data_IF_951882939935
#
_entry.id   IF_951882939935
#
_cell.length_a   1.000
_cell.length_b   1.000
_cell.length_c   1.000
_cell.angle_alpha   90.00
_cell.angle_beta   90.00
_cell.angle_gamma   90.00
#
_symmetry.space_group_name_H-M   'P 1'
#
loop_
_entity.id
_entity.type
_entity.pdbx_description
1 polymer ?
#
# COMPACT_ATOMS: atom_id res chain seq x y z
N UNK A 1 -12.95 15.16 6.69
CA UNK A 1 -13.31 16.45 7.65
C UNK A 1 -14.46 17.05 7.65
N UNK A 2 -14.68 17.10 6.25
CA UNK A 2 -16.13 18.92 6.41
C UNK A 2 -17.49 17.06 6.54
N UNK A 3 -17.61 16.34 6.33
CA UNK A 3 -18.95 15.59 6.26
C UNK A 3 -18.58 15.16 7.94
N UNK A 4 -17.77 14.80 8.66
CA UNK A 4 -17.78 14.27 9.72
C UNK A 4 -18.28 15.38 10.29
N UNK A 5 -17.68 16.50 10.22
CA UNK A 5 -18.06 17.87 10.90
C UNK A 5 -19.93 18.62 10.51
N UNK A 6 -20.33 18.01 9.25
CA UNK A 6 -21.50 17.64 9.16
C UNK A 6 -22.51 17.05 9.47
N UNK A 7 -21.86 15.84 10.71
CA UNK A 7 -22.76 14.51 11.18
C UNK A 7 -22.73 13.68 9.64
N UNK A 8 -22.55 13.58 8.82
CA UNK A 8 -22.37 12.86 7.95
C UNK A 8 -21.07 11.60 7.98
N UNK A 9 -21.40 10.53 8.95
CA UNK A 9 -20.58 9.06 9.13
C UNK A 9 -20.38 8.23 7.76
N UNK A 10 -19.01 7.76 8.33
CA UNK A 10 -19.07 5.86 7.68
C UNK A 10 -19.96 5.30 7.26
N UNK A 11 -20.47 5.05 5.92
CA UNK A 11 -19.17 5.16 4.87
C UNK A 11 -19.76 6.20 4.48
N UNK A 12 -20.75 6.99 4.38
CA UNK A 12 -21.84 7.94 3.46
C UNK A 12 -20.54 8.82 3.31
N UNK A 13 -19.54 9.58 4.76
CA UNK A 13 -18.34 10.38 4.88
C UNK A 13 -17.46 10.18 3.57
N UNK A 14 -17.19 8.97 2.75
CA UNK A 14 -16.19 8.64 2.27
C UNK A 14 -16.92 9.12 1.03
N UNK A 15 -17.85 8.93 0.43
CA UNK A 15 -18.24 9.16 -0.81
C UNK A 15 -19.30 9.98 -1.49
N UNK A 16 -19.67 11.00 -0.32
CA UNK A 16 -20.48 12.07 -0.69
C UNK A 16 -19.91 13.49 -1.20
N UNK A 17 -20.42 13.91 -1.86
CA UNK A 17 -19.38 15.50 -2.78
C UNK A 17 -17.95 15.29 -2.23
N UNK A 18 -17.39 14.16 -2.03
CA UNK A 18 -15.87 13.69 -2.12
C UNK A 18 -15.63 13.14 -3.64
N UNK A 19 -14.80 14.27 -4.59
CA UNK A 19 -14.54 13.70 -5.71
C UNK A 19 -12.59 13.13 -5.70
N UNK A 20 -12.31 13.02 -4.23
CA UNK A 20 -11.10 12.20 -4.34
C UNK A 20 -11.21 10.68 -3.62
N UNK A 21 -12.01 10.57 -3.65
CA UNK A 21 -12.69 8.84 -3.02
C UNK A 21 -12.10 8.11 -3.90
N UNK A 22 -11.25 8.10 -4.49
CA UNK A 22 -10.28 6.43 -5.18
C UNK A 22 -8.83 7.56 -5.67
N UNK A 23 -8.16 8.35 -4.97
CA UNK A 23 -7.19 8.34 -4.67
C UNK A 23 -6.16 7.72 -3.82
N UNK A 24 -4.90 7.87 -3.88
CA UNK A 24 -4.34 6.60 -3.34
C UNK A 24 -4.37 6.85 -1.68
N UNK A 25 -4.89 7.60 -1.15
CA UNK A 25 -5.02 8.28 0.55
C UNK A 25 -5.27 7.06 1.04
N UNK A 26 -6.33 6.65 1.12
CA UNK A 26 -6.35 5.15 1.58
C UNK A 26 -5.50 4.21 1.51
N UNK A 27 -4.87 3.76 -0.25
CA UNK A 27 -4.26 2.81 -0.37
C UNK A 27 -2.74 2.96 0.67
N UNK A 28 -2.64 3.92 0.32
CA UNK A 28 -1.07 4.07 1.71
C UNK A 28 -0.57 4.05 2.38
N UNK A 29 -1.96 4.17 3.23
CA UNK A 29 -1.95 3.64 4.68
C UNK A 29 -2.22 2.62 5.12
N UNK A 30 -2.72 1.88 4.27
CA UNK A 30 -3.17 0.34 4.83
C UNK A 30 -2.15 -0.85 5.39
N UNK A 31 -0.68 -0.24 5.04
CA UNK A 31 0.44 -1.38 5.37
C UNK A 31 -0.20 -1.86 7.10
N UNK A 32 -0.50 -0.85 8.08
CA UNK A 32 -0.62 -0.93 9.48
C UNK A 32 -1.46 -1.19 9.34
N UNK A 33 -2.40 -2.14 8.60
CA UNK A 33 -3.59 -3.21 8.68
C UNK A 33 -2.93 -4.51 8.38
N UNK A 34 -2.42 -4.65 7.65
CA UNK A 34 -1.27 -5.30 7.59
C UNK A 34 -0.59 -6.01 8.47
N UNK A 35 0.27 -5.04 8.61
CA UNK A 35 1.44 -5.09 10.22
C UNK A 35 0.62 -6.13 11.28
N UNK A 36 -0.91 -5.61 11.78
CA UNK A 36 -1.54 -5.81 12.66
C UNK A 36 -2.21 -7.31 12.53
N UNK A 37 -1.84 -7.74 11.53
CA UNK A 37 -2.53 -9.12 11.02
C UNK A 37 -1.77 -10.30 10.40
N UNK A 38 -0.52 -10.55 10.53
CA UNK A 38 0.41 -11.16 10.40
C UNK A 38 -0.03 -12.24 9.73
N UNK A 39 0.01 -12.53 8.38
CA UNK A 39 -0.23 -14.41 7.88
C UNK A 39 -1.83 -14.38 7.42
N UNK A 40 -2.78 -13.20 8.29
CA UNK A 40 -4.05 -13.30 7.80
C UNK A 40 -4.30 -12.46 7.15
N UNK A 41 -4.80 -12.35 5.80
CA UNK A 41 -4.67 -11.23 4.60
C UNK A 41 -6.36 -10.87 4.78
N UNK A 42 -7.12 -11.80 5.60
CA UNK A 42 -8.62 -11.48 5.55
C UNK A 42 -9.11 -10.53 6.58
N UNK A 43 -8.29 -10.53 7.65
CA UNK A 43 -8.19 -9.37 8.77
C UNK A 43 -7.88 -8.24 8.35
N UNK A 44 -6.47 -8.18 7.71
CA UNK A 44 -5.81 -7.23 7.14
C UNK A 44 -6.82 -6.64 6.50
N UNK A 45 -7.75 -7.08 5.43
CA UNK A 45 -8.82 -6.52 4.43
C UNK A 45 -9.55 -6.33 5.19
N UNK A 46 -10.35 -6.96 5.98
CA UNK A 46 -11.67 -6.20 7.23
C UNK A 46 -10.97 -4.71 7.46
N UNK A 47 -9.85 -4.90 8.82
CA UNK A 47 -9.37 -3.80 8.78
C UNK A 47 -9.31 -2.56 8.24
N UNK A 48 -8.33 -2.98 7.13
CA UNK A 48 -8.48 -1.80 6.12
C UNK A 48 -9.67 -0.74 5.45
N UNK A 49 -10.62 -2.13 5.43
CA UNK A 49 -12.11 -2.01 4.64
C UNK A 49 -12.65 -0.63 5.71
N UNK A 50 -12.38 -1.06 7.30
CA UNK A 50 -13.20 0.10 8.08
C UNK A 50 -12.73 1.70 8.53
N UNK A 51 -10.79 1.37 7.74
CA UNK A 51 -10.37 2.63 7.75
C UNK A 51 -10.61 3.36 6.89
N UNK A 52 -10.62 2.84 5.57
CA UNK A 52 -10.80 3.26 4.15
C UNK A 52 -12.17 4.15 3.67
N UNK A 53 -13.36 3.62 4.03
CA UNK A 53 -14.38 4.51 4.46
C UNK A 53 -14.62 5.29 5.11
N UNK A 54 -13.68 5.30 5.87
CA UNK A 54 -14.10 6.95 6.82
C UNK A 54 -14.01 8.09 5.62
N UNK A 55 -13.34 8.15 4.61
CA UNK A 55 -12.72 8.87 3.78
C UNK A 55 -12.04 8.92 2.18
N UNK A 56 -12.70 7.58 1.81
CA UNK A 56 -12.68 6.86 0.30
C UNK A 56 -13.55 6.13 0.49
N UNK A 57 -13.90 6.03 -0.93
CA UNK A 57 -15.28 5.01 -1.53
C UNK A 57 -14.61 3.69 -3.06
N UNK A 58 -15.19 3.06 -2.64
CA UNK A 58 -14.92 1.84 -3.82
C UNK A 58 -13.74 1.71 -3.98
N UNK A 59 -13.23 1.93 -5.33
CA UNK A 59 -12.01 1.52 -5.59
C UNK A 59 -10.79 1.95 -4.65
N UNK A 60 -10.54 2.87 -4.63
CA UNK A 60 -9.93 3.70 -3.07
C UNK A 60 -10.10 2.97 -2.27
N UNK A 61 -11.12 2.20 -1.83
CA UNK A 61 -10.89 1.35 -0.29
C UNK A 61 -10.57 0.08 -1.01
N UNK A 62 -10.75 -0.55 -2.09
CA UNK A 62 -10.25 -1.80 -2.27
C UNK A 62 -8.60 -2.09 -2.50
N UNK A 63 -8.25 -0.44 -2.72
CA UNK A 63 -6.65 -0.26 -3.02
C UNK A 63 -6.33 -0.64 -1.72
N UNK A 64 -6.18 0.33 -0.99
CA UNK A 64 -6.28 -0.16 1.16
C UNK A 64 -6.24 -1.52 1.06
N UNK A 65 -7.73 -1.95 1.03
CA UNK A 65 -7.56 -3.67 1.18
C UNK A 65 -6.25 -4.21 0.54
N UNK A 66 -5.90 -4.54 -0.96
CA UNK A 66 -4.88 -4.92 -1.21
C UNK A 66 -3.14 -4.39 -0.99
N UNK A 67 -3.00 -2.95 -0.58
CA UNK A 67 -1.66 -3.02 0.13
C UNK A 67 -2.06 -3.78 1.86
N UNK A 68 -2.75 -3.76 2.73
CA UNK A 68 -3.00 -4.63 3.75
C UNK A 68 -3.21 -6.01 3.31
N UNK A 69 -2.99 -6.70 2.66
CA UNK A 69 -3.17 -7.88 2.01
C UNK A 69 -1.91 -8.43 1.39
N UNK A 70 -1.24 -7.59 1.01
CA UNK A 70 0.43 -7.84 0.53
C UNK A 70 1.23 -7.71 1.73
N UNK A 71 0.60 -6.97 2.54
CA UNK A 71 2.01 -6.22 3.88
C UNK A 71 1.49 -7.64 5.06
N UNK A 72 0.22 -8.16 4.89
CA UNK A 72 0.18 -9.50 5.92
C UNK A 72 0.58 -10.67 5.35
N UNK A 73 0.50 -10.89 3.85
CA UNK A 73 1.06 -12.14 3.10
C UNK A 73 2.43 -12.35 3.55
N UNK A 74 2.90 -10.75 3.75
CA UNK A 74 4.51 -10.75 3.34
C UNK A 74 5.46 -11.43 4.73
N UNK A 75 4.73 -11.48 5.84
CA UNK A 75 4.92 -12.61 6.86
C UNK A 75 5.08 -13.90 6.55
N UNK A 76 4.56 -14.43 5.56
CA UNK A 76 4.45 -15.92 5.09
C UNK A 76 5.40 -16.54 3.83
N UNK A 77 5.76 -15.20 2.79
CA UNK A 77 5.97 -15.05 1.58
C UNK A 77 7.04 -13.84 1.44
N UNK A 78 7.59 -14.54 0.43
CA UNK A 78 9.06 -13.61 0.85
C UNK A 78 9.26 -13.14 -1.10
N UNK A 79 8.69 -13.39 -1.90
CA UNK A 79 9.05 -13.30 -3.44
C UNK A 79 7.64 -12.10 -3.40
N UNK A 80 8.42 -11.11 -3.68
CA UNK A 80 7.25 -10.00 -4.13
C UNK A 80 6.11 -10.12 -5.04
N UNK A 81 7.09 -10.73 -6.25
CA UNK A 81 5.67 -10.93 -7.47
C UNK A 81 4.91 -12.09 -6.94
N UNK A 82 5.29 -13.29 -6.22
CA UNK A 82 3.90 -13.78 -5.86
C UNK A 82 3.18 -13.48 -4.55
N UNK A 83 3.68 -12.58 -3.81
CA UNK A 83 2.76 -12.00 -2.99
C UNK A 83 1.31 -11.26 -4.02
N UNK A 84 2.02 -10.08 -4.89
CA UNK A 84 0.93 -9.90 -5.99
C UNK A 84 -0.09 -10.41 -6.46
N UNK A 85 0.71 -11.28 -7.12
CA UNK A 85 -0.29 -12.55 -7.54
C UNK A 85 -1.26 -13.41 -6.81
N UNK A 86 -0.79 -13.24 -5.32
CA UNK A 86 -2.05 -13.53 -4.30
C UNK A 86 -2.61 -13.12 -3.89
N UNK A 87 -2.35 -11.63 -3.66
CA UNK A 87 -3.30 -10.42 -3.20
C UNK A 87 -4.67 -10.47 -4.20
N UNK A 88 -3.85 -10.14 -5.95
CA UNK A 88 -5.12 -9.76 -6.76
C UNK A 88 -6.32 -11.16 -6.63
N UNK A 89 -6.21 -12.15 -6.15
CA UNK A 89 -7.00 -13.60 -6.13
C UNK A 89 -8.07 -13.00 -4.67
N UNK A 90 -7.62 -12.08 -3.89
CA UNK A 90 -8.63 -11.84 -3.32
C UNK A 90 -9.53 -10.54 -2.96
N UNK A 91 -8.77 -9.82 -4.51
CA UNK A 91 -9.90 -8.63 -4.78
C UNK A 91 -11.00 -9.20 -5.53
N UNK A 92 -12.08 -8.60 -5.63
CA UNK A 92 -13.19 -8.99 -6.38
C UNK A 92 -13.28 -8.44 -7.72
N UNK A 93 -13.65 -9.85 -8.23
CA UNK A 93 -12.78 -9.87 -10.09
C UNK A 93 -13.53 -8.51 -10.49
N UNK A 94 -14.97 -8.36 -10.60
CA UNK A 94 -15.48 -7.10 -10.70
C UNK A 94 -15.45 -6.17 -11.12
N UNK A 95 -14.31 -5.69 -9.73
CA UNK A 95 -13.97 -4.62 -9.50
C UNK A 95 -13.07 -4.00 -10.68
N UNK A 96 -12.87 -2.42 -11.04
CA UNK A 96 -12.34 -1.90 -11.78
C UNK A 96 -11.00 -1.82 -11.16
N UNK A 97 -10.49 -1.53 -9.91
CA UNK A 97 -8.91 -2.27 -8.84
C UNK A 97 -8.46 -2.92 -9.50
N UNK A 98 -9.18 -4.97 -9.64
CA UNK A 98 -8.73 -5.58 -10.25
C UNK A 98 -8.05 -5.60 -11.46
N UNK A 99 -9.42 -4.81 -12.95
CA UNK A 99 -9.01 -4.73 -13.95
C UNK A 99 -7.49 -3.88 -13.62
N UNK A 100 -7.64 -3.21 -13.41
CA UNK A 100 -5.94 -2.06 -13.16
C UNK A 100 -4.62 -3.09 -12.93
N UNK A 101 -5.04 -3.63 -11.73
CA UNK A 101 -3.90 -4.72 -11.23
C UNK A 101 -3.50 -5.81 -12.02
N UNK A 102 -4.63 -6.53 -12.63
CA UNK A 102 -4.58 -7.57 -13.90
C UNK A 102 -3.84 -6.98 -14.87
N UNK A 103 -4.28 -6.09 -15.27
CA UNK A 103 -3.59 -4.93 -16.43
C UNK A 103 -1.71 -5.41 -16.50
N UNK A 104 -1.58 -4.73 -15.25
CA UNK A 104 -0.10 -4.31 -15.05
C UNK A 104 0.53 -5.53 -14.97
N UNK A 105 -0.10 -6.97 -14.27
CA UNK A 105 0.59 -8.43 -14.45
C UNK A 105 0.66 -8.78 -15.70
N UNK A 106 -0.80 -8.55 -16.69
CA UNK A 106 -0.10 -9.17 -17.98
C UNK A 106 0.68 -8.70 -18.29
N UNK A 107 1.12 -7.15 -18.29
CA UNK A 107 1.63 -6.37 -19.49
C UNK A 107 3.14 -7.04 -18.79
N UNK A 108 3.70 -7.04 -17.36
CA UNK A 108 4.69 -7.65 -17.27
C UNK A 108 5.05 -8.86 -17.41
N UNK A 109 4.22 -9.52 -17.49
CA UNK A 109 4.52 -11.52 -18.48
C UNK A 109 4.90 -10.88 -19.45
N UNK A 110 4.16 -10.49 -20.70
CA UNK A 110 4.31 -10.21 -21.98
C UNK A 110 5.15 -9.44 -22.55
N UNK A 111 5.69 -8.39 -21.83
CA UNK A 111 6.80 -7.87 -21.90
C UNK A 111 8.37 -8.61 -21.83
N UNK A 112 8.30 -8.60 -20.26
CA UNK A 112 9.21 -9.49 -19.64
C UNK A 112 10.66 -8.23 -19.67
N UNK A 113 10.22 -7.13 -19.95
CA UNK A 113 10.84 -5.55 -19.52
C UNK A 113 10.35 -4.67 -18.35
N UNK A 114 10.91 -3.88 -17.54
CA UNK A 114 10.60 -3.22 -16.60
C UNK A 114 9.91 -1.94 -17.23
N UNK A 115 11.11 -1.68 -18.22
CA UNK A 115 11.09 0.10 -19.64
C UNK A 115 9.57 -0.39 -20.28
N UNK A 116 9.56 -1.23 -20.99
CA UNK A 116 8.18 -1.87 -21.84
C UNK A 116 6.80 -1.69 -21.11
N UNK A 117 7.21 -2.71 -19.88
CA UNK A 117 5.65 -2.89 -19.29
C UNK A 117 4.99 -1.24 -18.51
N UNK A 118 6.19 -0.53 -17.61
CA UNK A 118 5.80 0.79 -17.39
C UNK A 118 5.38 1.90 -18.33
N UNK A 119 6.45 1.53 -19.42
CA UNK A 119 5.46 2.64 -20.46
C UNK A 119 4.38 2.29 -21.03
N UNK A 120 3.95 1.07 -21.03
CA UNK A 120 2.21 0.33 -21.33
C UNK A 120 1.43 0.77 -20.46
N UNK A 121 1.52 0.80 -19.58
CA UNK A 121 0.62 1.30 -18.23
C UNK A 121 0.39 2.38 -18.16
N UNK A 122 1.78 3.70 -18.14
CA UNK A 122 1.63 4.54 -18.08
C UNK A 122 1.08 5.10 -19.09
N UNK A 123 0.96 5.01 -20.47
CA UNK A 123 0.40 5.00 -21.12
C UNK A 123 -0.96 5.17 -21.42
N UNK A 124 -1.68 3.60 -20.73
CA UNK A 124 -2.88 3.21 -20.57
C UNK A 124 -3.80 3.89 -19.55
N UNK A 125 -2.78 4.49 -18.48
CA UNK A 125 -3.73 5.48 -17.42
C UNK A 125 -3.67 6.55 -17.38
N UNK A 126 -2.82 7.24 -18.65
CA UNK A 126 -2.40 8.63 -18.83
C UNK A 126 -3.33 10.04 -18.46
N UNK A 127 -4.57 9.33 -18.94
CA UNK A 127 -6.25 9.94 -18.45
C UNK A 127 -6.20 10.02 -16.99
N UNK A 128 -5.31 9.83 -15.85
CA UNK A 128 -5.91 9.75 -14.66
C UNK A 128 -4.82 10.46 -14.35
N UNK A 129 -5.52 11.46 -13.01
CA UNK A 129 -4.74 12.19 -12.08
C UNK A 129 -3.55 11.42 -11.65
N UNK A 130 -1.87 11.80 -11.34
CA UNK A 130 -0.95 11.28 -10.99
C UNK A 130 -1.30 10.80 -9.65
N UNK A 131 -2.42 11.22 -8.43
CA UNK A 131 -2.64 11.07 -7.34
C UNK A 131 -3.89 10.09 -7.24
N UNK A 132 -4.05 9.34 -8.73
CA UNK A 132 -5.14 8.40 -8.91
C UNK A 132 -4.40 6.88 -8.31
N UNK A 133 -5.63 5.92 -7.17
CA UNK A 133 -5.29 5.13 -7.25
C UNK A 133 -4.62 4.15 -8.48
N UNK A 134 -5.15 3.93 -9.75
CA UNK A 134 -4.98 3.12 -10.40
C UNK A 134 -3.77 3.35 -11.36
N UNK A 135 -2.81 4.61 -11.77
CA UNK A 135 -1.72 4.19 -12.20
C UNK A 135 -0.60 4.28 -10.93
N UNK A 136 -0.90 4.67 -9.66
CA UNK A 136 -0.18 4.28 -9.04
C UNK A 136 0.13 2.47 -8.43
N UNK A 137 -1.42 2.06 -8.35
CA UNK A 137 -1.52 0.72 -7.92
C UNK A 137 -0.16 -0.16 -9.38
N UNK A 138 -0.47 0.40 -10.42
CA UNK A 138 0.15 -0.04 -12.08
C UNK A 138 1.90 0.01 -11.64
N UNK A 139 2.38 1.16 -11.01
CA UNK A 139 3.84 1.65 -10.87
C UNK A 139 3.76 0.28 -9.74
N UNK A 140 3.14 0.16 -8.91
CA UNK A 140 3.83 -0.54 -7.91
C UNK A 140 3.80 -1.75 -8.13
N UNK A 141 3.03 -2.29 -8.73
CA UNK A 141 2.54 -3.56 -9.84
C UNK A 141 4.07 -4.22 -10.73
N UNK A 142 4.30 -3.19 -11.52
CA UNK A 142 5.09 -3.53 -12.29
C UNK A 142 6.80 -3.16 -11.47
N UNK A 143 6.79 -2.06 -10.49
CA UNK A 143 7.93 -2.57 -9.82
C UNK A 143 8.19 -3.46 -9.04
N UNK A 144 7.16 -4.40 -8.05
CA UNK A 144 7.62 -5.65 -7.62
C UNK A 144 7.57 -6.50 -8.40
N UNK A 145 6.75 -6.70 -9.56
CA UNK A 145 7.33 -7.32 -11.25
C UNK A 145 8.88 -7.85 -11.39
N UNK A 146 9.60 -6.74 -11.07
CA UNK A 146 10.79 -6.80 -11.45
C UNK A 146 11.66 -6.34 -10.83
N UNK A 147 11.64 -6.40 -9.36
CA UNK A 147 12.89 -6.09 -8.16
C UNK A 147 13.43 -6.94 -8.22
N UNK A 148 13.17 -8.27 -8.47
CA UNK A 148 14.39 -10.04 -8.15
C UNK A 148 14.14 -9.49 -6.64
N UNK A 149 13.33 -9.19 -6.14
CA UNK A 149 13.40 -9.27 -4.59
C UNK A 149 14.61 -8.31 -3.68
N UNK A 150 14.94 -7.01 -4.70
CA UNK A 150 15.96 -6.66 -4.13
C UNK A 150 15.48 -5.56 -3.61
N UNK A 151 16.07 -4.15 -2.16
CA UNK A 151 15.53 -3.42 -1.78
C UNK A 151 15.67 -2.36 -3.01
N UNK A 152 17.33 -2.29 -2.57
CA UNK A 152 17.63 -0.76 -3.75
C UNK A 152 17.54 -0.78 -5.14
N UNK A 153 17.23 -2.25 -5.51
CA UNK A 153 16.32 -2.02 -7.21
C UNK A 153 14.90 -2.10 -7.15
N UNK A 154 13.78 -2.33 -5.96
CA UNK A 154 12.56 -2.52 -6.07
C UNK A 154 12.91 -0.33 -5.78
N UNK A 155 13.16 0.49 -4.91
CA UNK A 155 12.93 1.45 -4.59
C UNK A 155 13.86 2.23 -5.80
N UNK A 156 14.62 1.81 -6.54
CA UNK A 156 15.38 2.88 -7.84
C UNK A 156 13.70 2.54 -8.69
N UNK A 157 12.94 1.38 -9.05
CA UNK A 157 12.40 0.99 -10.03
C UNK A 157 10.86 2.14 -9.25
N UNK A 158 10.49 2.27 -8.61
CA UNK A 158 9.15 2.98 -8.50
C UNK A 158 9.34 4.06 -8.07
N UNK A 159 10.99 4.65 -8.03
CA UNK A 159 11.34 6.06 -8.17
C UNK A 159 11.52 6.67 -9.48
N UNK A 160 11.74 5.43 -10.41
CA UNK A 160 11.61 5.95 -11.76
C UNK A 160 10.91 6.23 -12.07
N UNK A 161 9.38 4.97 -11.77
CA UNK A 161 7.70 5.39 -12.67
C UNK A 161 7.34 6.30 -12.23
N UNK A 162 7.85 7.65 -11.21
CA UNK A 162 7.24 8.93 -11.30
C UNK A 162 5.40 8.49 -10.35
N UNK A 163 4.40 9.15 -10.89
CA UNK A 163 3.41 9.03 -10.23
C UNK A 163 3.45 9.84 -8.59
N UNK A 164 2.72 9.10 -7.97
CA UNK A 164 2.79 9.57 -5.96
C UNK A 164 4.26 8.93 -5.41
N UNK A 165 5.39 9.47 -5.98
CA UNK A 165 6.59 8.43 -5.27
C UNK A 165 6.48 7.72 -4.16
N UNK A 166 6.60 9.05 -3.64
CA UNK A 166 6.47 8.84 -1.78
C UNK A 166 5.66 8.11 -1.14
N UNK A 167 4.74 8.13 -1.27
CA UNK A 167 3.43 7.16 -1.15
C UNK A 167 3.21 5.60 -1.62
N UNK A 168 3.95 5.67 -2.96
CA UNK A 168 4.46 3.79 -3.61
C UNK A 168 5.31 3.66 -3.05
N UNK A 169 6.44 4.53 -2.96
CA UNK A 169 7.49 3.69 -1.79
C UNK A 169 7.44 3.19 -1.01
N UNK A 170 6.69 4.04 -0.05
CA UNK A 170 6.27 3.74 1.51
C UNK A 170 5.28 2.01 1.45
N UNK A 171 4.37 2.19 0.78
CA UNK A 171 3.73 0.88 0.47
C UNK A 171 4.63 -0.29 0.17
N UNK A 172 5.14 -0.32 -0.68
CA UNK A 172 5.89 -1.87 -1.27
C UNK A 172 7.30 -2.20 -0.95
N UNK A 173 8.06 -0.62 -0.37
CA UNK A 173 9.25 -0.62 0.68
C UNK A 173 8.73 -1.75 2.06
N UNK A 174 7.25 -1.23 2.54
CA UNK A 174 7.34 -1.95 4.12
C UNK A 174 7.10 -3.56 3.36
N UNK A 175 6.49 -4.35 2.22
CA UNK A 175 6.77 -5.80 2.40
C UNK A 175 7.93 -5.94 2.30
N UNK A 176 8.95 -5.23 1.79
CA UNK A 176 10.60 -6.04 2.42
C UNK A 176 10.72 -5.68 3.66
N UNK A 177 10.63 -4.72 4.52
CA UNK A 177 10.65 -4.51 5.84
C UNK A 177 10.21 -5.90 6.84
N UNK A 178 8.99 -6.58 6.25
CA UNK A 178 7.77 -7.15 7.00
C UNK A 178 8.67 -8.78 6.74
N UNK A 179 8.99 -8.67 5.01
CA UNK A 179 9.46 -10.30 4.40
C UNK A 179 11.00 -10.22 5.05
N UNK A 180 12.15 -9.45 5.27
CA UNK A 180 13.13 -9.67 5.34
C UNK A 180 13.75 -8.78 6.56
N UNK A 181 13.01 -8.33 7.49
CA UNK A 181 13.87 -7.35 8.42
C UNK A 181 14.51 -6.26 7.93
N UNK A 182 15.26 -5.76 9.26
CA UNK A 182 15.74 -3.80 9.15
C UNK A 182 17.16 -4.58 8.34
N UNK A 183 17.67 -6.10 8.34
CA UNK A 183 18.81 -6.13 7.45
C UNK A 183 18.54 -6.02 6.14
N UNK A 184 17.66 -5.84 5.48
CA UNK A 184 17.43 -5.58 3.79
C UNK A 184 17.96 -4.68 3.36
N UNK A 185 17.38 -3.71 4.50
CA UNK A 185 17.62 -2.07 4.18
C UNK A 185 18.78 -1.65 4.35
N UNK A 186 19.49 -1.25 3.60
CA UNK A 186 21.12 -0.53 3.82
C UNK A 186 21.36 0.45 4.14
N UNK A 187 22.40 0.65 5.23
CA UNK A 187 22.67 2.00 6.27
C UNK A 187 22.68 3.05 5.92
N UNK A 188 22.57 3.13 4.16
CA UNK A 188 22.47 4.88 3.43
C UNK A 188 20.96 5.03 3.60
N UNK A 189 20.13 4.26 3.81
CA UNK A 189 18.84 4.47 4.21
C UNK A 189 18.37 4.78 5.40
N UNK A 190 18.94 4.05 5.97
CA UNK A 190 18.50 4.18 7.52
C UNK A 190 18.99 5.08 8.41
N UNK A 191 20.35 5.39 8.45
CA UNK A 191 21.31 6.36 9.40
C UNK A 191 20.51 8.11 8.99
N UNK A 192 20.53 8.49 7.84
CA UNK A 192 20.08 9.98 7.67
C UNK A 192 18.74 10.01 8.53
N UNK A 193 17.96 9.11 8.68
CA UNK A 193 16.30 9.18 9.02
C UNK A 193 16.61 8.65 10.46
N UNK A 194 17.50 8.26 11.47
CA UNK A 194 17.56 8.15 12.60
C UNK A 194 15.72 7.32 12.99
N UNK A 195 15.93 7.83 14.65
CA UNK A 195 14.37 7.43 15.42
C UNK A 195 13.82 7.96 15.47
N UNK A 196 14.05 9.71 15.67
CA UNK A 196 13.24 10.01 16.06
C UNK A 196 11.95 10.64 14.68
N UNK A 197 11.08 11.27 15.25
CA UNK A 197 10.09 11.74 14.27
C UNK A 197 8.79 12.56 14.59
N UNK A 198 8.79 13.15 13.83
CA UNK A 198 7.72 14.54 13.91
C UNK A 198 6.30 14.39 13.27
N UNK A 199 5.24 14.08 14.15
CA UNK A 199 3.81 14.02 13.55
C UNK A 199 2.68 15.08 13.57
N UNK A 200 1.52 15.06 13.04
CA UNK A 200 0.21 15.76 13.29
C UNK A 200 -0.43 14.95 14.13
N UNK A 201 -0.29 13.63 14.44
CA UNK A 201 -1.03 13.29 16.18
C UNK A 201 -1.28 13.59 17.16
N UNK A 202 -2.34 14.06 17.57
CA UNK A 202 -2.36 14.73 18.88
C UNK A 202 -1.74 13.75 19.87
N UNK A 203 -0.98 14.27 20.73
CA UNK A 203 -0.05 13.21 21.82
C UNK A 203 0.96 12.77 21.07
N UNK A 204 1.45 12.82 19.86
CA UNK A 204 2.27 12.27 19.39
C UNK A 204 3.31 13.08 18.62
N UNK A 205 3.23 14.34 18.69
CA UNK A 205 3.96 15.22 17.77
C UNK A 205 5.32 15.01 17.99
N UNK A 206 6.00 14.41 18.61
CA UNK A 206 6.98 13.91 19.15
C UNK A 206 7.28 12.76 19.70
N UNK A 207 7.87 11.77 18.73
CA UNK A 207 8.11 10.39 19.10
C UNK A 207 8.84 9.78 18.44
N UNK A 208 8.94 8.06 18.07
CA UNK A 208 10.07 8.02 17.79
C UNK A 208 9.62 6.63 17.35
N UNK A 209 10.28 6.01 15.56
CA UNK A 209 9.90 4.96 15.12
C UNK A 209 10.19 3.21 16.23
N UNK A 210 10.82 3.31 17.01
CA UNK A 210 10.88 2.38 18.23
C UNK A 210 9.79 2.58 19.51
N UNK A 211 9.12 3.93 19.48
CA UNK A 211 7.93 4.17 20.15
C UNK A 211 6.45 3.18 19.34
N UNK A 212 6.12 3.90 18.00
CA UNK A 212 5.61 3.87 17.14
C UNK A 212 5.70 2.06 16.99
N UNK A 213 6.47 1.43 16.96
CA UNK A 213 6.92 0.14 16.42
C UNK A 213 6.27 -0.71 18.06
N UNK A 214 7.15 -0.73 18.72
CA UNK A 214 6.08 -0.98 20.04
C UNK A 214 4.61 -1.00 20.54
N UNK A 215 3.85 -0.10 19.73
CA UNK A 215 2.57 0.41 19.76
C UNK A 215 1.83 -0.48 19.22
N UNK A 216 2.70 -1.28 17.70
CA UNK A 216 1.93 -2.12 16.67
C UNK A 216 2.25 -3.27 16.87
N UNK A 217 3.20 -3.79 17.87
CA UNK A 217 3.01 -4.59 18.52
C UNK A 217 2.44 -5.13 19.72
N UNK A 218 2.04 -3.80 20.24
CA UNK A 218 1.05 -4.58 21.63
C UNK A 218 -0.11 -4.57 20.81
N UNK A 219 -0.35 -3.56 19.83
CA UNK A 219 -1.76 -3.85 19.41
C UNK A 219 -1.85 -5.40 18.92
N UNK A 220 -1.07 -5.61 18.36
CA UNK A 220 -0.73 -7.56 17.59
C UNK A 220 -0.74 -8.46 18.74
N UNK A 221 -0.15 -8.09 19.81
CA UNK A 221 -0.70 -8.57 21.12
C UNK A 221 -2.06 -9.04 21.58
N UNK A 222 -2.79 -7.99 21.80
CA UNK A 222 -4.29 -7.82 21.90
C UNK A 222 -5.29 -8.02 21.47
N UNK A 223 -4.88 -8.17 19.71
CA UNK A 223 -5.28 -8.84 18.99
C UNK A 223 -5.52 -10.43 18.89
N UNK A 224 -4.47 -11.39 19.56
CA UNK A 224 -4.36 -12.40 19.52
C UNK A 224 -4.40 -13.18 21.10
N UNK A 225 -4.80 -12.56 21.74
CA UNK A 225 -5.03 -12.47 23.24
C UNK A 225 -6.41 -13.70 23.58
N UNK A 226 -7.17 -12.94 22.40
CA UNK A 226 -8.25 -13.86 22.71
C UNK A 226 -8.83 -14.36 21.46
#
# INVERSE_FOLDING_TARGET
LKNIMLGIYPPESGYRSNPFREWIGAQMRGAVCGMVAPANPRLAAQLAFKDGVVSHHNNGVIGEMFNAMMCSMAYAETDMKTIVEKAICMVPKDSEYYSVVKFAIDTCIETGSYEQAWKICENHFKEYNWIHAYPNAAAEVVALYFCENDFDRCINLISMAGQDVDCNAAQIMTLFGIAYGMECIADRWKKPIGDDMMSYVRGYEKTTITEITNLVVDSVKALYKN
#
